data_IF_944179443117
#
_entry.id   IF_944179443117
#
_cell.length_a   1.000
_cell.length_b   1.000
_cell.length_c   1.000
_cell.angle_alpha   90.00
_cell.angle_beta   90.00
_cell.angle_gamma   90.00
#
_symmetry.space_group_name_H-M   'P 1'
#
loop_
_entity.id
_entity.type
_entity.pdbx_description
1 polymer ?
#
# COMPACT_ATOMS: atom_id res chain seq x y z
N UNK A 1 -11.85 7.02 -5.16
CA UNK A 1 -11.00 7.00 -6.68
C UNK A 1 -10.02 8.21 -6.57
N UNK A 2 -10.16 9.38 -5.91
CA UNK A 2 -9.40 10.02 -5.75
C UNK A 2 -8.34 9.87 -4.41
N UNK A 3 -8.42 9.54 -3.28
CA UNK A 3 -8.26 8.81 -2.35
C UNK A 3 -6.94 8.08 -2.88
N UNK A 4 -7.35 7.11 -3.49
CA UNK A 4 -6.31 6.30 -4.15
C UNK A 4 -5.34 6.58 -4.79
N UNK A 5 -5.82 7.69 -5.64
CA UNK A 5 -4.27 8.32 -6.40
C UNK A 5 -3.45 9.11 -5.38
N UNK A 6 -3.33 9.50 -4.35
CA UNK A 6 -2.82 10.23 -3.43
C UNK A 6 -1.57 9.06 -3.67
N UNK A 7 -1.56 7.57 -3.26
CA UNK A 7 -0.62 6.72 -2.90
C UNK A 7 -0.31 6.60 -4.24
N UNK A 8 -0.78 6.17 -5.31
CA UNK A 8 -0.62 5.54 -6.46
C UNK A 8 -0.91 6.52 -7.61
N UNK A 9 -0.09 7.39 -8.41
CA UNK A 9 -0.81 8.57 -9.45
C UNK A 9 -1.39 8.07 -10.70
N UNK A 10 -1.13 6.28 -11.22
CA UNK A 10 -1.39 6.03 -12.21
C UNK A 10 -3.17 5.49 -11.94
N UNK A 11 -3.79 6.25 -12.66
CA UNK A 11 -5.47 5.69 -12.64
C UNK A 11 -5.75 4.51 -13.19
N UNK A 12 -4.96 3.81 -14.49
CA UNK A 12 -4.80 2.78 -14.78
C UNK A 12 -4.47 1.64 -14.18
N UNK A 13 -3.10 1.67 -13.59
CA UNK A 13 -3.11 1.03 -12.71
C UNK A 13 -4.08 0.68 -11.53
N UNK A 14 -4.13 1.59 -10.63
CA UNK A 14 -5.10 1.59 -9.49
C UNK A 14 -6.87 1.21 -10.02
N UNK A 15 -7.16 1.03 -11.28
CA UNK A 15 -8.79 0.45 -11.91
C UNK A 15 -8.49 -0.59 -12.43
N UNK A 16 -7.17 -1.59 -12.31
CA UNK A 16 -6.71 -2.59 -12.65
C UNK A 16 -6.62 -3.38 -11.72
N UNK A 17 -6.07 -2.92 -10.45
CA UNK A 17 -6.41 -4.02 -8.97
C UNK A 17 -7.80 -3.68 -8.39
N UNK A 18 -8.73 -2.60 -8.41
CA UNK A 18 -9.62 -2.24 -7.86
C UNK A 18 -10.62 -3.43 -7.71
N UNK A 19 -10.90 -3.84 -8.97
CA UNK A 19 -12.16 -4.56 -9.20
C UNK A 19 -11.97 -6.08 -8.44
N UNK A 20 -11.31 -6.76 -8.45
CA UNK A 20 -11.08 -8.03 -7.67
C UNK A 20 -10.42 -7.87 -6.14
N UNK A 21 -9.92 -6.46 -5.18
CA UNK A 21 -9.86 -6.33 -3.95
C UNK A 21 -11.03 -6.42 -3.01
N UNK A 22 -10.04 -6.58 -2.14
CA UNK A 22 -10.41 -6.43 -0.60
C UNK A 22 -10.44 -4.91 -0.55
N UNK A 23 -11.41 -3.89 -0.16
CA UNK A 23 -10.79 -2.49 0.64
C UNK A 23 -11.39 -2.66 2.51
N UNK A 24 -10.24 -1.64 3.00
CA UNK A 24 -10.61 -1.23 4.73
C UNK A 24 -10.65 0.12 4.33
N UNK A 25 -11.46 0.65 5.04
CA UNK A 25 -11.69 2.41 4.85
C UNK A 25 -12.33 2.58 6.38
N UNK A 26 -11.46 3.75 6.44
CA UNK A 26 -11.94 5.03 7.51
C UNK A 26 -12.59 6.08 7.57
N UNK A 27 -14.03 6.76 7.62
CA UNK A 27 -14.55 7.07 7.71
C UNK A 27 -14.56 8.07 8.68
N UNK A 28 -14.73 9.48 8.60
CA UNK A 28 -14.50 10.87 9.41
C UNK A 28 -15.75 11.62 8.76
N UNK A 29 -16.43 11.92 9.75
CA UNK A 29 -17.58 13.10 8.84
C UNK A 29 -18.69 12.45 7.89
N UNK A 30 -18.78 11.56 7.56
CA UNK A 30 -19.45 10.92 6.64
C UNK A 30 -18.39 10.93 5.00
N UNK A 31 -17.07 11.17 5.34
CA UNK A 31 -15.75 11.02 4.31
C UNK A 31 -15.04 10.10 4.59
N UNK A 32 -14.42 9.06 3.47
CA UNK A 32 -13.36 8.57 3.40
C UNK A 32 -11.90 9.30 3.49
N UNK A 33 -11.77 8.89 5.01
CA UNK A 33 -10.40 9.65 4.95
C UNK A 33 -9.02 8.79 4.71
N UNK A 34 -9.44 7.57 4.83
CA UNK A 34 -8.61 6.80 4.58
C UNK A 34 -9.09 5.58 3.87
N UNK A 35 -7.79 4.49 3.04
CA UNK A 35 -8.29 3.31 2.45
C UNK A 35 -7.51 2.54 2.66
N UNK A 36 -7.23 1.21 2.35
CA UNK A 36 -6.67 0.10 2.59
C UNK A 36 -6.82 -0.44 1.39
N UNK A 37 -6.25 -0.82 -0.23
CA UNK A 37 -7.00 -2.20 -0.77
C UNK A 37 -5.98 -2.84 -1.04
N UNK A 38 -6.51 -4.02 -0.68
CA UNK A 38 -5.89 -5.83 -0.53
C UNK A 38 -6.07 -6.28 -2.05
N UNK A 39 -5.73 -6.93 -3.21
CA UNK A 39 -5.64 -7.93 -3.53
C UNK A 39 -5.52 -8.98 -3.21
N UNK A 40 -6.32 -9.98 -3.32
CA UNK A 40 -5.80 -11.71 -2.89
C UNK A 40 -5.57 -12.07 -4.13
N UNK A 41 -4.17 -12.97 -3.71
CA UNK A 41 -3.23 -13.48 -5.33
C UNK A 41 -3.56 -14.95 -4.90
N UNK A 42 -4.20 -15.38 -4.01
CA UNK A 42 -4.33 -16.71 -4.02
C UNK A 42 -4.67 -16.82 -2.34
N UNK A 43 -5.46 -18.23 -2.06
CA UNK A 43 -5.90 -18.27 -0.74
C UNK A 43 -5.31 -18.40 0.32
N UNK A 44 -3.96 -17.79 0.39
CA UNK A 44 -3.03 -17.81 1.17
C UNK A 44 -2.06 -17.18 1.33
N UNK A 45 -2.25 -15.82 0.27
CA UNK A 45 -1.84 -14.90 0.22
C UNK A 45 -2.31 -14.10 -0.50
N UNK A 46 -2.25 -12.45 -0.43
CA UNK A 46 -2.14 -11.39 -0.63
C UNK A 46 -1.76 -9.97 -0.82
N UNK A 47 -1.33 -9.30 -1.30
CA UNK A 47 -0.78 -7.97 -1.43
C UNK A 47 -1.72 -6.73 -1.25
N UNK A 48 -0.66 -5.79 -0.58
CA UNK A 48 -1.41 -4.76 -0.63
C UNK A 48 -1.08 -3.65 -1.56
N UNK A 49 -2.26 -3.44 -2.52
CA UNK A 49 -2.17 -2.55 -3.19
C UNK A 49 -2.17 -1.24 -3.26
N UNK A 50 -2.82 -0.38 -2.24
CA UNK A 50 -2.58 0.53 -1.83
C UNK A 50 -2.92 1.52 -0.65
N UNK A 51 -2.30 2.03 0.27
CA UNK A 51 -2.19 2.60 1.59
C UNK A 51 -2.89 4.37 0.98
N UNK A 52 -3.50 4.70 1.56
CA UNK A 52 -3.93 6.10 1.31
C UNK A 52 -4.63 7.00 2.51
N UNK A 53 -3.86 7.46 2.82
CA UNK A 53 -4.94 8.96 4.24
C UNK A 53 -5.22 10.10 3.06
N UNK A 54 -6.16 11.02 3.52
CA UNK A 54 -6.48 12.24 2.84
C UNK A 54 -5.43 13.08 3.20
N UNK A 55 -5.18 14.60 2.40
CA UNK A 55 -3.88 15.02 2.74
C UNK A 55 -4.27 15.73 3.58
N UNK A 56 -5.45 16.09 4.38
CA UNK A 56 -6.00 16.85 5.68
C UNK A 56 -5.41 15.83 7.13
N UNK A 57 -5.52 15.03 6.86
CA UNK A 57 -5.41 13.52 7.99
C UNK A 57 -4.07 12.70 7.82
N UNK A 58 -3.01 12.96 6.77
CA UNK A 58 -1.36 12.57 7.15
C UNK A 58 -0.99 13.02 8.24
N UNK A 59 -0.05 12.30 8.69
CA UNK A 59 0.67 12.37 9.74
C UNK A 59 0.05 12.53 11.12
N UNK A 60 -0.71 11.98 10.78
CA UNK A 60 -1.95 11.76 12.54
C UNK A 60 -2.10 10.66 12.90
N UNK A 61 -0.93 9.78 13.25
CA UNK A 61 -0.91 8.34 13.47
C UNK A 61 -2.02 7.34 13.39
N UNK A 62 -2.75 7.61 12.37
CA UNK A 62 -4.29 7.09 12.19
C UNK A 62 -4.33 6.09 11.01
N UNK A 63 -2.66 6.64 9.90
CA UNK A 63 -2.63 4.93 8.90
C UNK A 63 -2.46 3.78 9.07
N UNK A 64 -1.99 4.12 10.87
CA UNK A 64 -1.20 2.89 11.51
C UNK A 64 -1.91 1.99 11.98
N UNK A 65 -3.73 2.20 12.29
CA UNK A 65 -4.67 1.63 12.82
C UNK A 65 -5.45 1.12 12.20
N UNK A 66 -5.89 1.61 10.79
CA UNK A 66 -6.63 1.11 9.56
C UNK A 66 -5.65 -0.08 8.99
N UNK A 67 -4.09 0.00 8.99
CA UNK A 67 -3.50 -0.97 8.60
C UNK A 67 -3.59 -2.39 9.44
N UNK A 68 -3.59 -1.94 10.85
CA UNK A 68 -3.54 -3.26 11.51
C UNK A 68 -4.52 -3.60 12.00
N UNK A 69 -5.97 -2.90 11.74
CA UNK A 69 -7.18 -3.75 11.43
C UNK A 69 -7.47 -4.22 10.00
N UNK A 70 -6.70 -4.00 8.84
CA UNK A 70 -7.20 -5.09 7.95
C UNK A 70 -5.87 -5.91 7.97
N UNK A 71 -4.68 -6.19 8.67
CA UNK A 71 -3.98 -7.26 8.77
C UNK A 71 -4.75 -8.27 9.89
N UNK A 72 -5.31 -7.70 10.85
CA UNK A 72 -6.17 -8.73 11.91
C UNK A 72 -7.07 -9.13 11.02
N UNK A 73 -7.97 -8.71 10.71
CA UNK A 73 -9.09 -8.88 9.32
C UNK A 73 -8.63 -10.24 8.59
N UNK A 74 -7.44 -10.25 7.54
CA UNK A 74 -6.73 -10.62 6.80
C UNK A 74 -6.36 -12.42 7.67
N UNK A 75 -6.51 -12.12 9.10
CA UNK A 75 -5.67 -12.99 9.41
C UNK A 75 -6.75 -14.06 10.18
N UNK A 76 -7.66 -13.42 9.84
CA UNK A 76 -9.21 -14.39 10.51
C UNK A 76 -10.32 -14.62 8.80
N UNK A 77 -9.01 -14.45 7.91
CA UNK A 77 -9.74 -15.18 6.59
C UNK A 77 -8.80 -15.74 5.86
N UNK A 78 -8.03 -16.94 6.84
CA UNK A 78 -6.96 -17.83 6.10
C UNK A 78 -5.62 -17.59 5.44
N UNK A 79 -5.35 -16.39 5.31
CA UNK A 79 -4.40 -15.58 4.57
C UNK A 79 -3.12 -15.64 5.80
N UNK A 80 -1.91 -16.39 4.70
CA UNK A 80 -0.92 -16.80 5.83
C UNK A 80 0.22 -15.56 5.27
N UNK A 81 0.10 -14.88 4.33
CA UNK A 81 1.04 -13.73 3.99
C UNK A 81 0.88 -12.64 3.56
N UNK A 82 1.10 -11.60 3.44
CA UNK A 82 1.04 -10.14 3.56
C UNK A 82 2.19 -9.46 2.53
N UNK A 83 2.55 -9.42 1.03
CA UNK A 83 3.09 -8.32 0.17
C UNK A 83 2.94 -7.49 -0.09
N UNK A 84 3.76 -6.47 -0.42
CA UNK A 84 4.10 -5.21 -0.69
C UNK A 84 4.67 -4.76 -1.70
N UNK A 85 4.52 -3.70 -2.24
CA UNK A 85 5.93 -2.92 -2.94
C UNK A 85 5.90 -1.51 -2.43
N UNK A 86 7.04 -1.20 -2.65
CA UNK A 86 7.68 0.04 -1.62
C UNK A 86 8.74 0.51 -2.40
N UNK A 87 9.23 2.24 -2.46
CA UNK A 87 10.19 2.66 -2.86
C UNK A 87 11.60 2.33 -1.50
N UNK A 88 12.44 2.60 -2.17
CA UNK A 88 13.69 2.10 -1.34
C UNK A 88 13.93 3.43 -0.23
N UNK A 89 13.34 4.36 -0.25
CA UNK A 89 13.91 5.90 0.87
C UNK A 89 12.34 6.29 1.07
N UNK A 90 12.01 6.88 1.82
CA UNK A 90 11.14 7.46 2.47
C UNK A 90 10.12 7.16 4.01
N UNK A 91 9.25 8.16 4.26
CA UNK A 91 8.82 7.76 5.20
C UNK A 91 8.05 6.35 5.49
N UNK A 92 7.48 5.85 4.12
CA UNK A 92 6.57 4.63 3.92
C UNK A 92 7.34 3.13 4.55
N UNK A 93 8.64 3.03 3.90
CA UNK A 93 9.63 1.98 4.24
C UNK A 93 9.62 1.93 5.58
N UNK A 94 10.03 3.20 6.14
CA UNK A 94 10.30 2.63 7.85
C UNK A 94 8.70 2.24 8.72
N UNK A 95 7.51 2.72 8.60
CA UNK A 95 6.22 2.77 8.66
C UNK A 95 6.11 1.22 8.48
N UNK A 96 6.10 0.37 7.41
CA UNK A 96 5.75 -0.49 7.00
C UNK A 96 6.78 -1.69 7.92
N UNK A 97 8.01 -1.35 7.81
CA UNK A 97 9.03 -2.27 9.11
C UNK A 97 8.58 -2.19 10.55
N UNK A 98 8.17 -0.31 10.88
CA UNK A 98 7.81 -1.17 12.55
C UNK A 98 6.29 -1.76 12.43
N UNK A 99 5.54 -1.84 11.67
CA UNK A 99 4.74 -2.88 11.60
C UNK A 99 5.11 -4.33 11.38
N UNK A 100 6.62 -4.80 11.12
CA UNK A 100 7.15 -6.31 11.00
C UNK A 100 7.21 -6.60 9.57
N UNK A 101 6.78 -6.07 8.93
CA UNK A 101 7.35 -6.19 7.47
C UNK A 101 8.76 -6.50 7.46
N UNK A 102 9.02 -7.21 6.12
CA UNK A 102 10.86 -7.36 6.44
C UNK A 102 11.07 -7.26 4.63
N UNK A 103 12.09 -6.95 4.11
CA UNK A 103 12.22 -7.06 2.77
C UNK A 103 12.31 -8.73 2.40
N UNK A 104 12.01 -8.38 1.58
CA UNK A 104 12.29 -9.90 0.91
C UNK A 104 13.15 -9.89 -0.45
N UNK A 105 12.83 -8.98 -1.60
CA UNK A 105 13.78 -9.00 -2.81
C UNK A 105 13.58 -7.59 -2.80
N UNK A 106 14.05 -7.06 -4.76
CA UNK A 106 14.47 -6.08 -4.79
C UNK A 106 14.03 -6.18 -6.55
N UNK A 107 13.04 -5.05 -6.80
CA UNK A 107 12.19 -5.27 -7.98
C UNK A 107 13.15 -4.14 -8.96
N UNK A 108 14.35 -4.43 -10.00
CA UNK A 108 15.08 -3.49 -10.32
C UNK A 108 14.38 -2.20 -11.71
N UNK A 109 14.15 -1.44 -11.70
CA UNK A 109 13.82 -0.77 -12.38
C UNK A 109 12.00 -0.55 -12.80
N UNK A 110 11.55 -0.86 -11.35
CA UNK A 110 10.18 -1.19 -11.39
C UNK A 110 9.74 0.21 -11.58
N UNK A 111 9.78 1.41 -11.01
CA UNK A 111 8.98 2.77 -11.46
C UNK A 111 8.98 3.17 -12.59
N UNK A 112 10.48 3.04 -13.40
CA UNK A 112 10.50 3.43 -14.89
C UNK A 112 10.11 2.56 -15.78
N UNK A 113 9.38 1.21 -15.60
CA UNK A 113 8.96 0.34 -16.64
C UNK A 113 7.75 0.36 -16.56
N UNK A 114 7.19 0.60 -15.23
CA UNK A 114 5.38 0.46 -14.83
C UNK A 114 4.91 1.47 -15.02
N UNK A 115 5.74 3.00 -14.74
CA UNK A 115 4.66 4.16 -14.62
C UNK A 115 5.14 5.24 -15.86
N UNK A 116 4.39 6.02 -16.96
CA UNK A 116 4.48 6.85 -17.65
C UNK A 116 5.52 7.52 -17.51
N UNK A 117 4.77 7.97 -15.99
CA UNK A 117 5.58 9.62 -15.47
C UNK A 117 6.72 9.32 -14.64
N UNK A 118 8.04 10.02 -14.63
CA UNK A 118 8.77 9.69 -13.58
C UNK A 118 8.27 9.74 -11.75
N UNK A 119 8.55 9.09 -10.99
CA UNK A 119 7.60 9.26 -9.75
C UNK A 119 8.76 10.26 -8.44
N UNK A 120 9.05 11.33 -8.28
CA UNK A 120 10.04 11.78 -7.18
C UNK A 120 9.81 11.72 -5.90
N UNK A 121 10.38 11.90 -5.47
CA UNK A 121 10.12 11.91 -3.52
C UNK A 121 11.57 12.58 -3.09
N UNK A 122 11.19 13.86 -2.10
CA UNK A 122 12.47 14.40 -2.02
C UNK A 122 13.41 14.97 -2.65
N UNK A 123 13.70 15.17 -3.51
CA UNK A 123 14.18 15.38 -4.60
C UNK A 123 14.88 14.43 -5.41
N UNK A 124 14.88 12.83 -5.19
CA UNK A 124 15.22 11.63 -5.81
C UNK A 124 14.26 10.80 -6.53
N UNK A 125 14.84 10.60 -7.48
CA UNK A 125 13.63 10.26 -8.49
C UNK A 125 13.76 8.58 -7.81
N UNK A 126 12.26 7.83 -7.77
CA UNK A 126 11.95 6.72 -7.55
C UNK A 126 12.63 5.62 -8.74
N UNK A 127 12.94 4.70 -8.87
CA UNK A 127 13.55 4.08 -10.05
C UNK A 127 13.22 1.80 -9.50
N UNK A 128 13.89 1.96 -8.07
CA UNK A 128 13.43 0.47 -7.95
C UNK A 128 12.34 0.33 -6.99
N UNK A 129 11.83 -0.85 -6.84
CA UNK A 129 10.78 -1.14 -5.90
C UNK A 129 11.53 -2.52 -4.70
N UNK A 130 11.07 -2.11 -3.85
CA UNK A 130 11.16 -3.29 -2.61
C UNK A 130 10.11 -3.73 -2.33
N UNK A 131 10.44 -5.21 -2.47
CA UNK A 131 9.11 -5.76 -2.18
C UNK A 131 8.91 -6.47 -0.63
N UNK A 132 8.47 -5.75 0.74
CA UNK A 132 7.98 -6.53 1.56
C UNK A 132 7.30 -7.53 1.66
N UNK A 133 7.39 -7.96 2.64
CA UNK A 133 6.32 -9.27 3.15
C UNK A 133 5.93 -9.15 4.74
N UNK A 134 4.69 -9.48 5.05
CA UNK A 134 4.75 -9.87 6.55
C UNK A 134 4.16 -11.47 7.09
N UNK A 135 4.48 -12.20 7.68
CA UNK A 135 3.85 -13.64 7.80
C UNK A 135 2.64 -13.18 8.78
N UNK A 136 1.80 -13.63 8.79
CA UNK A 136 0.16 -13.87 8.99
C UNK A 136 0.02 -14.93 10.44
#
# INVERSE_FOLDING_TARGET
>A
MALLLEADPDQDNVNRYLANSLSFVAVEESQIVRACVVLPLSETQAEIMNVSVSPTHQQRGIGSDLLRFAIEQLKGQSFQKLILGTGTFGYQLAYYQRLGFRVESVDKDHFLLHYPEPIWENGIQHKDMLRLYLDL
#
